data_IF_172992783166
#
_entry.id   IF_172992783166
#
_cell.length_a   1.000
_cell.length_b   1.000
_cell.length_c   1.000
_cell.angle_alpha   90.00
_cell.angle_beta   90.00
_cell.angle_gamma   90.00
#
_symmetry.space_group_name_H-M   'P 1'
#
loop_
_entity.id
_entity.type
_entity.pdbx_description
1 polymer ?
#
# COMPACT_ATOMS: atom_id res chain seq x y z
N UNK A 1 -16.07 -5.26 -3.28
CA UNK A 1 -15.21 -4.35 -2.68
C UNK A 1 -14.21 -3.61 -3.44
N UNK A 2 -14.06 -2.49 -3.33
CA UNK A 2 -13.14 -1.72 -4.09
C UNK A 2 -11.81 -2.39 -3.64
N UNK A 3 -10.49 -2.31 -4.61
CA UNK A 3 -9.40 -2.34 -4.07
C UNK A 3 -8.14 -1.30 -4.30
N UNK A 4 -7.33 -0.89 -4.08
CA UNK A 4 -6.42 0.14 -4.12
C UNK A 4 -4.75 -0.42 -3.74
N UNK A 5 -4.15 -0.13 -4.65
CA UNK A 5 -2.65 -0.29 -4.81
C UNK A 5 -2.13 1.05 -3.75
N UNK A 6 -1.45 1.11 -3.07
CA UNK A 6 -0.61 1.91 -2.35
C UNK A 6 0.72 1.84 -2.72
N UNK A 7 1.19 3.16 -3.39
CA UNK A 7 2.72 3.10 -3.93
C UNK A 7 3.47 3.28 -2.50
N UNK A 8 4.25 2.51 -2.26
CA UNK A 8 5.37 2.73 -0.75
C UNK A 8 6.56 3.01 -1.82
N UNK A 9 7.51 2.96 -2.48
CA UNK A 9 8.74 2.87 -2.99
C UNK A 9 9.42 2.07 -2.48
N UNK A 10 9.47 1.78 -1.51
CA UNK A 10 10.36 0.68 -1.21
C UNK A 10 10.44 -0.99 -0.82
N UNK A 11 10.53 -1.72 -0.75
CA UNK A 11 9.77 -3.13 -0.61
C UNK A 11 9.87 -3.14 1.13
N UNK A 12 10.87 -2.60 1.76
CA UNK A 12 10.94 -2.12 3.11
C UNK A 12 9.37 -1.71 3.82
N UNK A 13 9.15 -0.52 2.86
CA UNK A 13 8.00 0.01 3.48
C UNK A 13 6.47 -1.13 3.20
N UNK A 14 6.44 -1.86 2.30
CA UNK A 14 5.40 -2.33 1.45
C UNK A 14 5.23 -3.73 2.53
N UNK A 15 6.34 -4.00 3.00
CA UNK A 15 6.21 -5.39 3.91
C UNK A 15 5.85 -5.00 5.39
N UNK A 16 6.21 -3.55 5.92
CA UNK A 16 5.73 -2.72 6.90
C UNK A 16 4.33 -2.70 6.86
N UNK A 17 3.82 -2.01 5.58
CA UNK A 17 2.03 -1.38 5.40
C UNK A 17 1.69 -2.84 5.71
N UNK A 18 2.17 -4.18 4.67
CA UNK A 18 1.50 -5.41 4.34
C UNK A 18 1.02 -5.79 6.30
N UNK A 19 2.05 -5.69 7.04
CA UNK A 19 1.98 -6.41 8.50
C UNK A 19 1.02 -5.53 9.15
N UNK A 20 1.19 -4.81 9.18
CA UNK A 20 0.36 -3.32 10.20
C UNK A 20 -0.99 -3.89 9.66
N UNK A 21 -1.56 -4.06 8.31
CA UNK A 21 -2.47 -3.75 7.80
C UNK A 21 -3.48 -5.53 8.12
N UNK A 22 -2.69 -6.64 7.60
CA UNK A 22 -3.04 -7.88 8.12
C UNK A 22 -3.12 -8.34 10.47
N UNK A 23 -2.51 -7.45 10.88
CA UNK A 23 -2.73 -7.16 12.41
C UNK A 23 -4.11 -6.51 12.72
N UNK A 24 -4.65 -5.65 11.79
CA UNK A 24 -5.81 -5.11 11.91
C UNK A 24 -6.94 -6.00 11.01
N UNK A 25 -6.98 -7.21 10.55
CA UNK A 25 -7.88 -8.42 10.16
C UNK A 25 -7.94 -7.38 8.31
N UNK A 26 -7.11 -6.79 8.05
CA UNK A 26 -7.54 -6.19 6.39
C UNK A 26 -6.35 -7.06 5.33
N UNK A 27 -7.16 -7.46 4.84
CA UNK A 27 -6.29 -8.14 3.58
C UNK A 27 -5.70 -7.60 2.92
N UNK A 28 -3.78 -7.74 3.02
CA UNK A 28 -3.42 -7.16 2.09
C UNK A 28 -2.14 -7.91 1.41
N UNK A 29 -1.69 -7.76 -0.10
CA UNK A 29 -0.73 -8.37 -0.32
C UNK A 29 0.97 -7.27 -0.74
N UNK A 30 1.82 -7.50 -0.74
CA UNK A 30 2.72 -6.76 -1.72
C UNK A 30 2.53 -7.15 -2.71
N UNK A 31 2.86 -5.94 -3.48
CA UNK A 31 3.13 -6.24 -5.13
C UNK A 31 4.07 -5.61 -5.40
N UNK A 32 4.62 -5.78 -6.70
CA UNK A 32 5.69 -4.69 -7.76
C UNK A 32 4.87 -4.52 -8.94
N UNK A 33 4.95 -3.28 -8.74
CA UNK A 33 4.38 -2.17 -9.35
C UNK A 33 4.72 -2.21 -10.74
N UNK A 34 4.07 -2.15 -11.90
CA UNK A 34 4.78 -2.43 -13.43
C UNK A 34 4.72 -0.96 -14.15
N UNK A 35 3.50 -0.52 -13.82
CA UNK A 35 3.21 0.84 -14.38
C UNK A 35 3.46 2.00 -13.87
N UNK A 36 3.50 2.87 -14.48
CA UNK A 36 3.76 4.57 -14.02
C UNK A 36 4.87 4.79 -12.89
N UNK A 37 5.49 3.58 -12.52
CA UNK A 37 6.61 3.48 -11.51
C UNK A 37 8.12 4.01 -11.38
N UNK A 38 8.11 4.67 -13.11
CA UNK A 38 9.17 5.61 -12.77
C UNK A 38 9.49 6.70 -11.99
N UNK A 39 8.52 6.98 -11.58
CA UNK A 39 8.40 8.22 -10.93
C UNK A 39 8.13 7.84 -9.41
N UNK A 40 8.49 6.32 -8.71
CA UNK A 40 8.01 6.18 -7.49
C UNK A 40 9.09 5.15 -7.02
N UNK A 41 10.14 5.26 -7.64
CA UNK A 41 11.11 4.53 -7.35
C UNK A 41 11.12 3.07 -7.89
N UNK A 42 11.30 1.85 -6.24
CA UNK A 42 11.58 0.76 -7.02
C UNK A 42 10.12 0.22 -7.28
N UNK A 43 9.13 0.71 -6.96
CA UNK A 43 7.86 0.31 -7.60
C UNK A 43 7.19 -0.98 -6.93
N UNK A 44 7.28 -0.48 -5.60
CA UNK A 44 6.64 -1.91 -4.30
C UNK A 44 5.53 -1.14 -4.23
N UNK A 45 4.22 -1.98 -3.80
CA UNK A 45 3.23 -1.14 -3.33
C UNK A 45 2.50 -2.20 -2.87
N UNK A 46 1.09 -1.90 -1.99
CA UNK A 46 0.17 -2.77 -1.17
C UNK A 46 -0.69 -3.22 -1.84
N UNK A 47 -1.26 -4.08 -2.27
CA UNK A 47 -2.67 -4.29 -3.00
C UNK A 47 -3.27 -4.83 -1.38
N UNK A 48 -4.52 -3.57 -1.61
CA UNK A 48 -6.09 -4.12 -0.25
C UNK A 48 -6.78 -3.34 -0.92
N UNK A 49 -8.14 -3.94 0.23
CA UNK A 49 -9.30 -2.85 -0.29
C UNK A 49 -9.71 -3.19 0.75
N UNK A 50 -10.88 -2.09 0.91
CA UNK A 50 -11.78 -1.54 2.13
C UNK A 50 -11.80 0.07 2.04
N UNK A 51 -11.93 0.40 3.46
CA UNK A 51 -12.01 1.75 3.71
C UNK A 51 -10.48 2.21 3.38
N UNK A 52 -10.33 3.06 2.42
CA UNK A 52 -9.25 3.68 2.17
C UNK A 52 -8.38 4.73 3.06
N UNK A 53 -9.26 5.07 3.59
CA UNK A 53 -9.23 6.46 4.56
C UNK A 53 -8.65 5.78 5.64
N UNK A 54 -8.91 5.13 5.98
CA UNK A 54 -8.76 4.52 7.55
C UNK A 54 -7.65 3.61 7.07
N UNK A 55 -7.75 2.88 5.94
CA UNK A 55 -6.40 2.13 5.96
C UNK A 55 -4.84 3.41 5.73
N UNK A 56 -5.15 4.50 5.03
CA UNK A 56 -4.11 5.32 4.56
C UNK A 56 -3.67 6.42 6.50
N UNK A 57 -4.85 6.19 6.87
CA UNK A 57 -4.16 6.70 8.72
C UNK A 57 -4.13 5.98 9.20
N UNK A 58 -4.33 4.13 9.22
CA UNK A 58 -3.61 3.90 10.20
C UNK A 58 -1.76 3.37 9.50
N UNK A 59 -1.82 3.21 8.22
CA UNK A 59 -0.43 3.54 7.96
C UNK A 59 0.25 4.26 7.93
N UNK A 60 -0.23 5.80 7.56
CA UNK A 60 0.79 7.03 8.07
C UNK A 60 0.98 6.87 9.58
N UNK A 61 -0.01 6.52 10.56
CA UNK A 61 -0.05 6.42 12.08
C UNK A 61 1.66 5.66 12.38
N UNK A 62 1.83 4.70 11.56
CA UNK A 62 3.04 3.66 11.21
C UNK A 62 4.17 3.97 10.85
N UNK A 63 4.03 5.44 10.72
CA UNK A 63 5.21 5.70 9.52
C UNK A 63 5.68 5.05 8.48
N UNK A 64 4.61 4.64 7.58
CA UNK A 64 4.62 3.81 6.73
C UNK A 64 4.54 4.89 5.36
N UNK A 65 5.89 5.44 4.38
CA UNK A 65 5.71 6.30 3.82
C UNK A 65 4.95 5.83 2.41
N UNK A 66 4.19 7.08 2.04
CA UNK A 66 2.61 6.74 1.25
C UNK A 66 3.08 7.46 0.09
N UNK A 67 3.55 7.22 -1.32
CA UNK A 67 3.82 7.93 -2.46
C UNK A 67 2.65 8.12 -2.98
N UNK A 68 1.36 7.40 -3.38
CA UNK A 68 0.56 7.49 -4.12
C UNK A 68 -0.60 6.64 -3.74
N UNK A 69 -1.77 6.24 -3.78
CA UNK A 69 -3.09 5.48 -3.36
C UNK A 69 -3.38 5.85 -5.20
N UNK A 70 -3.70 4.50 -5.56
CA UNK A 70 -4.22 4.05 -6.81
C UNK A 70 -5.22 3.26 -6.93
N UNK A 71 -6.50 3.25 -7.24
CA UNK A 71 -7.50 2.35 -7.27
C UNK A 71 -7.35 1.17 -8.55
N UNK A 72 -7.79 0.39 -7.83
CA UNK A 72 -7.72 -0.81 -9.08
C UNK A 72 -9.07 -1.67 -9.32
N UNK A 73 -9.21 -1.60 -10.27
CA UNK A 73 -11.17 -2.32 -10.41
C UNK A 73 -10.93 -3.89 -10.90
#
# INVERSE_FOLDING_TARGET
MKKYVIATGTVTHAIKGREILKKQGIAAETERMKYGTENYGCGYGIVTGGNIDEIENLLKSNNVKILKILPLN
#
